data_IF_346535807933
#
_entry.id   IF_346535807933
#
_cell.length_a   1.000
_cell.length_b   1.000
_cell.length_c   1.000
_cell.angle_alpha   90.00
_cell.angle_beta   90.00
_cell.angle_gamma   90.00
#
_symmetry.space_group_name_H-M   'P 1'
#
loop_
_entity.id
_entity.type
_entity.pdbx_description
1 polymer ?
#
# COMPACT_ATOMS: atom_id res chain seq x y z
N UNK A 1 15.26 8.76 -3.75
CA UNK A 1 14.62 7.17 -3.66
C UNK A 1 13.43 7.45 -3.57
N UNK A 2 12.48 6.68 -4.13
CA UNK A 2 11.29 6.95 -4.42
C UNK A 2 11.44 5.85 -2.62
N UNK A 3 10.47 6.75 -2.03
CA UNK A 3 10.02 6.11 -0.47
C UNK A 3 8.86 4.81 -1.09
N UNK A 4 8.48 3.73 -0.23
CA UNK A 4 7.73 2.56 -0.63
C UNK A 4 6.59 3.61 -0.25
N UNK A 5 5.64 3.33 -0.77
CA UNK A 5 4.05 3.63 -0.58
C UNK A 5 3.11 2.60 -0.86
N UNK A 6 1.67 2.82 0.09
CA UNK A 6 0.78 2.62 -0.29
C UNK A 6 -0.64 3.55 -0.33
N UNK A 7 -1.37 3.23 -1.91
CA UNK A 7 -2.34 3.95 -2.29
C UNK A 7 -3.65 2.81 -1.28
N UNK A 8 -4.43 4.36 -0.61
CA UNK A 8 -5.83 3.01 -0.13
C UNK A 8 -7.21 4.24 -0.69
N UNK A 9 -8.01 3.17 -0.77
CA UNK A 9 -9.47 4.26 -1.04
C UNK A 9 -10.11 5.15 -0.63
N UNK A 10 -9.82 4.87 0.37
CA UNK A 10 -11.03 5.64 1.71
C UNK A 10 -9.81 5.96 2.99
N UNK A 11 -9.71 7.27 3.38
CA UNK A 11 -9.62 7.69 4.81
C UNK A 11 -10.38 6.96 5.90
N UNK A 12 -9.72 6.72 7.00
CA UNK A 12 -10.63 5.77 7.67
C UNK A 12 -12.06 6.20 8.38
N UNK A 13 -13.01 6.15 7.19
CA UNK A 13 -14.62 5.81 7.27
C UNK A 13 -14.96 4.41 6.66
N UNK A 14 -14.79 3.25 7.26
CA UNK A 14 -15.21 1.72 7.54
C UNK A 14 -15.91 1.12 6.24
N UNK A 15 -15.84 1.68 4.99
CA UNK A 15 -16.15 1.19 3.68
C UNK A 15 -15.09 0.21 3.11
N UNK A 16 -13.93 0.06 3.54
CA UNK A 16 -12.70 -1.09 3.07
C UNK A 16 -12.14 -1.57 4.38
N UNK A 17 -12.82 -2.39 4.55
CA UNK A 17 -12.13 -3.62 6.00
C UNK A 17 -11.19 -3.74 5.29
N UNK A 18 -10.49 -3.89 4.21
CA UNK A 18 -9.09 -4.36 3.62
C UNK A 18 -7.73 -3.55 3.73
N UNK A 19 -8.46 -1.81 3.73
CA UNK A 19 -7.38 -0.96 3.83
C UNK A 19 -7.08 -0.74 5.18
N UNK A 20 -8.05 -1.35 6.01
CA UNK A 20 -7.93 -1.05 7.73
C UNK A 20 -6.67 -2.42 7.85
N UNK A 21 -7.21 -3.63 7.64
CA UNK A 21 -5.89 -4.61 8.00
C UNK A 21 -4.77 -4.18 7.08
N UNK A 22 -5.01 -3.32 6.41
CA UNK A 22 -3.22 -2.60 5.51
C UNK A 22 -2.59 -1.71 6.47
N UNK A 23 -3.12 -0.73 6.97
CA UNK A 23 -3.01 0.03 8.09
C UNK A 23 -2.70 -0.32 8.97
N UNK A 24 -3.49 -1.44 9.73
CA UNK A 24 -3.17 -2.43 11.19
C UNK A 24 -1.94 -3.00 10.58
N UNK A 25 -1.36 -3.08 9.46
CA UNK A 25 -0.30 -4.23 9.00
C UNK A 25 0.58 -3.11 9.52
N UNK A 26 1.10 -2.03 8.38
CA UNK A 26 1.82 -0.86 8.29
C UNK A 26 2.07 -0.46 9.98
N UNK A 27 1.05 0.03 10.68
CA UNK A 27 1.23 0.64 12.30
C UNK A 27 2.04 -0.70 12.90
N UNK A 28 1.26 -1.92 12.74
CA UNK A 28 2.08 -2.61 14.22
C UNK A 28 3.38 -2.71 13.70
N UNK A 29 3.99 -3.13 12.55
CA UNK A 29 5.16 -3.51 12.24
C UNK A 29 5.93 -2.15 12.27
N UNK A 30 5.48 -1.03 12.27
CA UNK A 30 6.56 0.40 12.19
C UNK A 30 6.98 0.30 10.91
N UNK A 31 6.26 -0.27 9.66
CA UNK A 31 7.28 0.15 8.44
C UNK A 31 7.11 1.39 8.69
N UNK A 32 8.44 1.35 7.55
CA UNK A 32 8.51 2.70 6.67
C UNK A 32 7.93 3.56 5.70
N UNK A 33 6.32 3.27 5.49
CA UNK A 33 5.69 3.39 4.22
C UNK A 33 4.84 4.50 4.20
N UNK A 34 5.11 5.34 3.32
CA UNK A 34 3.82 6.12 3.15
C UNK A 34 2.68 5.86 2.99
N UNK A 35 1.66 6.62 3.09
CA UNK A 35 -0.11 6.23 2.96
C UNK A 35 -0.38 7.33 2.41
N UNK A 36 -1.07 6.92 1.46
CA UNK A 36 -1.63 7.82 0.21
C UNK A 36 -3.04 7.77 -0.13
N UNK A 37 -3.84 9.04 0.12
CA UNK A 37 -5.00 8.48 -0.03
C UNK A 37 -5.69 8.31 -1.71
N UNK A 38 -6.41 7.90 -2.12
CA UNK A 38 -6.81 7.61 -3.77
C UNK A 38 -7.56 9.05 -4.13
N UNK A 39 -7.38 9.55 -4.68
CA UNK A 39 -8.38 10.83 -5.31
C UNK A 39 -7.64 12.40 -4.89
N UNK A 40 -6.60 12.28 -3.82
CA UNK A 40 -6.24 13.15 -3.20
C UNK A 40 -5.57 14.08 -4.03
N UNK A 41 -4.79 13.56 -5.43
CA UNK A 41 -3.74 14.09 -6.46
C UNK A 41 -2.68 14.20 -5.99
N UNK A 42 -2.18 12.73 -5.42
CA UNK A 42 -0.88 12.46 -5.40
C UNK A 42 -0.06 12.09 -6.58
N UNK A 43 1.47 12.43 -7.09
CA UNK A 43 2.13 12.29 -7.89
C UNK A 43 2.34 10.73 -7.81
N UNK A 44 2.35 9.95 -6.74
CA UNK A 44 2.36 8.76 -6.63
C UNK A 44 0.80 8.22 -7.07
N UNK A 45 -0.04 8.52 -7.39
CA UNK A 45 -1.33 7.47 -8.37
C UNK A 45 -1.43 7.90 -9.95
N UNK A 46 -0.55 8.46 -10.04
CA UNK A 46 -0.07 8.93 -11.47
C UNK A 46 1.30 7.75 -11.54
N UNK A 47 1.82 7.62 -11.12
CA UNK A 47 3.25 6.52 -11.00
C UNK A 47 2.31 5.12 -11.29
N UNK A 48 1.46 4.90 -10.61
CA UNK A 48 0.81 3.87 -10.37
C UNK A 48 -0.06 3.28 -11.85
N UNK A 49 -0.49 4.16 -12.07
CA UNK A 49 -1.35 4.51 -13.30
C UNK A 49 -0.63 4.05 -14.30
N UNK A 50 0.88 5.29 -14.34
CA UNK A 50 1.83 4.72 -15.28
C UNK A 50 2.68 3.10 -15.67
N UNK A 51 2.62 2.27 -13.82
CA UNK A 51 2.82 1.00 -14.18
C UNK A 51 1.80 -0.18 -14.73
N UNK A 52 0.85 0.58 -14.47
CA UNK A 52 -0.28 -0.67 -14.35
C UNK A 52 -0.80 -0.45 -16.30
N UNK A 53 -0.05 0.87 -16.67
CA UNK A 53 -0.73 1.03 -18.37
C UNK A 53 -2.24 2.09 -18.24
N UNK A 54 -3.05 1.15 -17.27
CA UNK A 54 -4.22 2.16 -17.19
C UNK A 54 -4.52 3.76 -16.18
N UNK A 55 -5.47 3.65 -16.16
CA UNK A 55 -5.76 4.74 -14.86
C UNK A 55 -6.33 3.78 -13.81
N UNK A 56 -5.35 4.70 -12.19
CA UNK A 56 -5.73 3.67 -10.93
C UNK A 56 -6.95 4.04 -10.73
N UNK A 57 -7.61 3.34 -10.42
CA UNK A 57 -9.26 3.02 -9.85
C UNK A 57 -9.12 2.75 -8.70
N UNK A 58 -10.78 3.34 -7.91
CA UNK A 58 -10.82 2.56 -5.92
C UNK A 58 -10.66 1.40 -6.44
N UNK A 59 -10.94 0.69 -6.99
CA UNK A 59 -11.60 -0.91 -6.71
C UNK A 59 -9.76 -1.30 -7.14
N UNK A 60 -8.77 -0.89 -7.26
CA UNK A 60 -7.19 -1.38 -7.32
C UNK A 60 -6.88 -1.25 -6.04
N UNK A 61 -7.48 -0.62 -5.27
CA UNK A 61 -7.00 -0.33 -3.80
C UNK A 61 -7.25 -0.84 -2.61
N UNK A 62 -6.08 -1.59 -1.57
CA UNK A 62 -5.09 -1.15 -1.64
C UNK A 62 -3.86 -1.51 -2.56
N UNK A 63 -3.30 -0.23 -3.13
CA UNK A 63 -2.03 -0.36 -4.10
C UNK A 63 -0.70 -0.21 -3.85
N UNK A 64 0.64 -0.50 -4.46
CA UNK A 64 1.55 0.57 -3.91
C UNK A 64 2.75 -0.40 -4.41
N UNK A 65 4.34 0.48 -4.15
CA UNK A 65 5.45 -0.13 -4.11
C UNK A 65 6.24 -0.37 -2.86
N UNK A 66 6.29 -1.63 -2.93
CA UNK A 66 7.31 -2.26 -1.68
C UNK A 66 8.93 -2.61 -1.86
N UNK A 67 9.73 -2.00 -1.68
CA UNK A 67 10.70 -2.40 -1.84
C UNK A 67 10.95 -2.83 -3.18
N UNK A 68 10.44 -1.57 -4.10
CA UNK A 68 10.75 -1.19 -5.86
C UNK A 68 9.66 -2.61 -6.47
N UNK A 69 8.58 -3.41 -5.73
CA UNK A 69 8.21 -4.08 -5.64
C UNK A 69 6.42 -3.23 -6.02
N UNK A 70 5.79 -3.34 -7.46
CA UNK A 70 4.29 -3.29 -7.37
C UNK A 70 3.50 -4.07 -7.12
N UNK A 71 2.68 -3.60 -5.68
CA UNK A 71 2.03 -5.01 -5.33
C UNK A 71 0.31 -4.55 -5.83
N UNK A 72 -0.45 -5.52 -5.62
CA UNK A 72 -2.08 -4.57 -6.00
C UNK A 72 -2.68 -5.88 -4.67
N UNK A 73 -2.99 -4.86 -3.63
CA UNK A 73 -2.98 -5.88 -2.20
C UNK A 73 -4.49 -6.64 -2.95
N UNK A 74 -5.52 -6.60 -3.94
CA UNK A 74 -6.74 -7.34 -4.17
C UNK A 74 -6.25 -8.61 -4.82
N UNK A 75 -5.30 -8.68 -5.11
CA UNK A 75 -4.56 -10.46 -5.57
C UNK A 75 -3.40 -11.05 -4.67
N UNK A 76 -2.51 -10.07 -3.96
CA UNK A 76 -1.43 -9.76 -3.23
C UNK A 76 -1.51 -10.18 -1.78
N UNK A 77 -2.87 -10.52 -1.14
CA UNK A 77 -3.31 -10.08 0.32
C UNK A 77 -2.41 -10.74 1.77
N UNK A 78 -2.00 -12.21 0.87
CA UNK A 78 -0.97 -13.22 1.90
C UNK A 78 0.07 -12.55 1.65
N UNK A 79 0.55 -12.24 0.76
CA UNK A 79 2.31 -11.39 0.14
C UNK A 79 2.40 -10.26 1.57
N UNK A 80 1.14 -9.41 1.54
CA UNK A 80 1.40 -7.89 2.24
C UNK A 80 1.32 -8.23 3.37
N UNK A 81 0.36 -9.16 4.15
CA UNK A 81 0.10 -9.47 5.68
C UNK A 81 1.43 -10.67 6.05
N UNK A 82 2.29 -11.46 5.12
CA UNK A 82 3.77 -11.78 5.85
C UNK A 82 4.66 -10.63 5.41
N UNK A 83 4.88 -9.98 4.75
CA UNK A 83 5.89 -9.54 4.22
C UNK A 83 5.60 -8.05 5.47
N UNK A 84 4.71 -7.63 6.15
CA UNK A 84 4.96 -6.65 6.89
C UNK A 84 4.97 -7.58 8.48
N UNK A 85 4.84 -8.63 8.57
CA UNK A 85 5.37 -9.32 9.88
C UNK A 85 6.64 -9.79 9.63
N UNK A 86 7.33 -10.02 8.58
CA UNK A 86 8.85 -10.52 8.39
C UNK A 86 9.62 -9.04 8.57
N UNK A 87 9.32 -7.85 8.87
CA UNK A 87 9.59 -6.75 8.77
C UNK A 87 10.27 -6.48 9.98
N UNK A 88 9.71 -6.78 11.23
CA UNK A 88 10.27 -7.12 12.38
C UNK A 88 11.08 -8.21 12.52
N UNK A 89 11.52 -8.80 12.04
CA UNK A 89 12.68 -10.28 11.42
C UNK A 89 13.99 -9.00 11.18
N UNK A 90 13.57 -7.73 10.10
CA UNK A 90 14.86 -7.59 9.59
C UNK A 90 15.49 -6.28 10.54
N UNK A 91 14.46 -6.13 11.49
CA UNK A 91 15.17 -4.52 11.95
C UNK A 91 15.90 -4.12 13.02
N UNK A 92 16.87 -5.09 13.37
CA UNK A 92 17.91 -5.35 13.98
C UNK A 92 19.17 -5.89 13.88
N UNK A 93 19.41 -5.68 12.71
CA UNK A 93 21.25 -5.89 12.33
C UNK A 93 21.33 -4.42 12.11
#
# INVERSE_FOLDING_TARGET
>A
MVKDFVILTDKPSEACTFCLTVLQAIRLNNAPIDIVWYGEGDEREKLISSLLGEKLRPDHCPVGILKGHLFNASRDILYMIEFFKDWEEEGDE
#
